data_IF_401618756610
#
_entry.id   IF_401618756610
#
_cell.length_a   1.000
_cell.length_b   1.000
_cell.length_c   1.000
_cell.angle_alpha   90.00
_cell.angle_beta   90.00
_cell.angle_gamma   90.00
#
_symmetry.space_group_name_H-M   'P 1'
#
loop_
_entity.id
_entity.type
_entity.pdbx_description
1 polymer ?
#
# COMPACT_ATOMS: atom_id res chain seq x y z
N UNK A 1 -5.44 12.60 19.54
CA UNK A 1 -4.98 12.47 18.04
C UNK A 1 -4.04 12.13 17.06
N UNK A 2 -4.14 10.71 17.18
CA UNK A 2 -2.43 9.66 16.85
C UNK A 2 -3.67 8.70 15.65
N UNK A 3 -4.52 9.06 14.68
CA UNK A 3 -5.36 8.69 13.63
C UNK A 3 -4.74 8.87 12.34
N UNK A 4 -3.64 9.17 12.44
CA UNK A 4 -2.69 9.17 10.71
C UNK A 4 -1.57 8.42 10.47
N UNK A 5 -0.83 7.72 11.53
CA UNK A 5 0.46 7.18 11.16
C UNK A 5 1.05 7.12 9.72
N UNK A 6 -0.15 6.07 8.95
CA UNK A 6 0.52 5.78 7.74
C UNK A 6 -0.15 6.35 7.14
N UNK A 7 -0.87 7.49 7.09
CA UNK A 7 -1.36 8.63 5.91
C UNK A 7 -0.17 10.13 5.88
N UNK A 8 -0.04 9.97 7.35
CA UNK A 8 0.97 11.25 7.52
C UNK A 8 2.32 10.92 6.70
N UNK A 9 2.79 9.81 7.13
CA UNK A 9 4.44 9.34 6.91
C UNK A 9 4.46 9.37 5.25
N UNK A 10 2.87 8.60 4.59
CA UNK A 10 3.23 9.24 3.24
C UNK A 10 2.72 10.27 2.67
N UNK A 11 2.05 11.58 2.97
CA UNK A 11 2.22 12.71 2.95
C UNK A 11 3.27 13.15 3.37
N UNK A 12 4.41 12.80 4.36
CA UNK A 12 5.43 13.65 4.56
C UNK A 12 6.70 13.60 3.38
N UNK A 13 6.40 11.92 2.93
CA UNK A 13 7.46 11.53 1.54
C UNK A 13 6.68 12.20 0.16
N UNK A 14 5.24 12.16 0.19
CA UNK A 14 5.13 13.08 -0.84
C UNK A 14 5.29 14.40 -0.79
N UNK A 15 5.34 15.00 0.09
CA UNK A 15 5.21 16.90 0.14
C UNK A 15 6.78 16.95 0.05
N UNK A 16 7.68 16.20 1.08
CA UNK A 16 8.80 16.29 1.01
C UNK A 16 9.66 15.80 -0.54
N UNK A 17 9.78 14.13 -0.76
CA UNK A 17 10.65 14.02 -1.68
C UNK A 17 9.89 13.94 -3.46
N UNK A 18 8.15 14.81 -3.46
CA UNK A 18 7.99 14.98 -4.59
C UNK A 18 7.56 16.39 -4.91
N UNK A 19 6.98 17.11 -3.77
CA UNK A 19 6.60 18.80 -3.93
C UNK A 19 7.71 19.62 -3.69
N UNK A 20 7.99 19.63 -2.26
CA UNK A 20 9.17 20.22 -1.88
C UNK A 20 10.96 20.60 -2.74
N UNK A 21 10.70 19.13 -3.13
CA UNK A 21 12.22 18.60 -4.13
C UNK A 21 12.08 19.20 -4.92
N UNK A 22 11.21 19.91 -5.86
CA UNK A 22 10.90 20.35 -6.97
C UNK A 22 10.22 22.08 -6.98
N UNK A 23 10.27 22.05 -5.74
CA UNK A 23 9.63 23.63 -5.46
C UNK A 23 10.66 24.70 -5.40
N UNK A 24 10.52 25.70 -6.72
CA UNK A 24 11.69 26.57 -6.61
C UNK A 24 11.02 28.43 -6.06
N UNK A 25 11.57 28.84 -5.85
CA UNK A 25 10.70 30.39 -5.55
C UNK A 25 10.60 31.28 -6.55
N UNK A 26 9.30 31.15 -6.98
CA UNK A 26 8.36 32.24 -7.49
C UNK A 26 8.38 31.30 -8.64
N UNK A 27 8.75 30.13 -9.04
CA UNK A 27 7.82 29.14 -9.64
C UNK A 27 6.77 28.48 -9.98
N UNK A 28 5.65 28.80 -9.83
CA UNK A 28 4.65 27.75 -9.99
C UNK A 28 4.32 26.64 -11.02
N UNK A 29 4.02 25.57 -10.53
CA UNK A 29 3.74 24.12 -11.34
C UNK A 29 2.74 23.79 -11.73
N UNK A 30 2.12 23.03 -12.49
CA UNK A 30 0.80 22.31 -12.69
C UNK A 30 0.91 20.70 -11.86
N UNK A 31 0.21 20.25 -10.96
CA UNK A 31 0.54 18.74 -10.63
C UNK A 31 -0.52 17.96 -11.14
N UNK A 32 0.21 16.59 -12.28
CA UNK A 32 -0.91 15.92 -13.31
C UNK A 32 -0.71 14.51 -12.45
N UNK A 33 -1.80 14.15 -12.37
CA UNK A 33 -1.80 12.84 -11.67
C UNK A 33 -2.93 11.68 -12.29
N UNK A 34 -2.10 10.46 -12.07
CA UNK A 34 -3.25 9.58 -12.74
C UNK A 34 -4.27 8.91 -11.58
N UNK A 35 -5.17 8.17 -11.49
CA UNK A 35 -6.55 7.54 -11.11
C UNK A 35 -6.21 6.87 -9.72
N UNK A 36 -4.73 6.19 -9.57
CA UNK A 36 -4.72 6.25 -8.65
C UNK A 36 -3.72 6.85 -7.31
N UNK A 37 -2.83 7.59 -8.56
CA UNK A 37 -2.22 8.67 -7.49
C UNK A 37 -2.70 9.77 -6.90
N UNK A 38 -3.76 10.23 -7.61
CA UNK A 38 -4.96 10.98 -6.90
C UNK A 38 -5.97 10.63 -5.70
N UNK A 39 -5.94 9.58 -5.45
CA UNK A 39 -6.03 8.78 -4.22
C UNK A 39 -5.60 8.75 -3.41
N UNK A 40 -4.21 8.28 -3.68
CA UNK A 40 -3.61 8.70 -2.76
C UNK A 40 -2.99 10.49 -2.54
N UNK A 41 -3.17 10.99 -2.98
CA UNK A 41 -3.10 12.48 -2.47
C UNK A 41 -4.13 13.02 -2.01
N UNK A 42 -5.26 12.75 -2.31
CA UNK A 42 -6.47 13.26 -2.09
C UNK A 42 -6.77 12.92 -0.71
N UNK A 43 -6.31 11.15 -0.21
CA UNK A 43 -6.48 10.69 1.05
C UNK A 43 -5.15 11.49 1.97
N UNK A 44 -4.04 11.66 1.63
CA UNK A 44 -3.00 12.38 2.51
C UNK A 44 -2.85 13.64 2.08
N UNK A 45 -3.35 14.49 1.86
CA UNK A 45 -3.00 15.66 1.71
C UNK A 45 -3.97 16.33 1.21
N UNK A 46 -4.03 17.91 1.56
CA UNK A 46 -5.71 18.62 1.54
C UNK A 46 -4.83 19.64 0.32
N UNK A 47 -5.24 20.26 -0.59
CA UNK A 47 -5.88 21.22 -1.77
C UNK A 47 -4.86 22.35 -1.30
N UNK A 48 -5.42 22.71 0.00
CA UNK A 48 -4.54 23.75 0.48
C UNK A 48 -3.26 23.70 0.69
N UNK A 49 -2.86 22.49 1.12
CA UNK A 49 -1.16 22.38 1.74
C UNK A 49 -0.48 21.83 0.38
N UNK A 50 -1.26 21.97 -0.55
CA UNK A 50 -0.59 21.38 -1.81
C UNK A 50 -0.61 22.81 -2.53
N UNK A 51 -1.36 23.61 -2.58
CA UNK A 51 -1.40 25.22 -3.14
C UNK A 51 -0.21 25.74 -2.22
N UNK A 52 -0.19 25.77 -1.18
CA UNK A 52 0.97 26.35 -0.26
C UNK A 52 2.35 25.83 -0.77
N UNK A 53 2.50 24.91 -1.57
CA UNK A 53 4.13 24.53 -1.66
C UNK A 53 4.56 24.91 -3.19
N UNK A 54 3.53 25.68 -3.62
CA UNK A 54 3.85 26.21 -5.24
C UNK A 54 3.27 25.44 -6.54
N UNK A 55 2.25 24.48 -5.78
CA UNK A 55 1.44 23.85 -7.14
C UNK A 55 0.06 25.04 -7.04
N UNK A 56 -0.76 25.28 -8.60
CA UNK A 56 -1.21 25.97 -8.88
C UNK A 56 -2.64 25.30 -9.10
N UNK A 57 -2.86 24.00 -9.70
CA UNK A 57 -3.53 23.55 -10.19
C UNK A 57 -3.31 21.56 -10.32
N UNK A 58 -4.27 20.57 -9.84
CA UNK A 58 -4.13 19.27 -10.17
C UNK A 58 -5.32 18.89 -10.92
N UNK A 59 -4.30 18.18 -12.05
CA UNK A 59 -4.58 17.85 -13.26
C UNK A 59 -5.06 16.49 -13.41
N UNK A 60 -5.68 15.64 -14.35
CA UNK A 60 -5.84 14.04 -14.76
C UNK A 60 -4.86 13.54 -15.79
N UNK A 61 -3.96 12.75 -15.85
CA UNK A 61 -3.30 12.62 -17.29
C UNK A 61 -4.72 11.91 -17.94
N UNK A 62 -5.46 11.06 -18.27
CA UNK A 62 -6.38 10.63 -18.53
C UNK A 62 -7.06 11.82 -19.32
N UNK A 63 -7.76 12.71 -18.38
CA UNK A 63 -8.47 14.29 -19.56
C UNK A 63 -7.77 15.06 -20.12
N UNK A 64 -8.49 15.50 -21.19
CA UNK A 64 -7.80 16.71 -21.98
C UNK A 64 -7.70 17.40 -21.45
N UNK A 65 -6.69 18.41 -21.31
CA UNK A 65 -5.82 19.37 -20.60
C UNK A 65 -5.54 20.37 -21.04
N UNK A 66 -5.61 21.69 -20.61
CA UNK A 66 -5.26 22.73 -21.33
C UNK A 66 -4.08 23.62 -21.42
N UNK A 67 -3.26 23.56 -22.78
CA UNK A 67 -1.52 23.95 -22.57
C UNK A 67 -1.46 25.39 -21.95
N UNK A 68 -0.82 25.03 -20.84
CA UNK A 68 0.40 25.61 -20.15
C UNK A 68 2.15 26.11 -20.37
N UNK A 69 2.16 26.10 -21.28
CA UNK A 69 3.99 25.94 -21.91
C UNK A 69 4.76 26.73 -20.93
N UNK A 70 4.18 27.77 -20.50
CA UNK A 70 4.85 28.57 -19.67
C UNK A 70 5.20 28.00 -18.09
N UNK A 71 4.54 27.13 -17.58
CA UNK A 71 4.73 26.54 -16.75
C UNK A 71 5.14 25.34 -16.59
N UNK A 72 5.99 24.63 -15.72
CA UNK A 72 6.46 23.21 -15.30
C UNK A 72 5.46 22.53 -14.80
N UNK A 73 4.97 21.00 -15.26
CA UNK A 73 4.60 20.25 -14.28
C UNK A 73 5.13 19.43 -13.57
N UNK A 74 4.28 19.01 -12.75
CA UNK A 74 4.95 18.16 -11.98
C UNK A 74 4.25 16.62 -12.35
N UNK A 75 4.45 15.27 -12.69
CA UNK A 75 3.70 13.92 -13.03
C UNK A 75 3.98 12.86 -11.41
N UNK A 76 2.79 12.87 -10.89
CA UNK A 76 2.89 11.73 -10.09
C UNK A 76 1.98 10.48 -10.85
N UNK A 77 2.57 9.63 -10.92
CA UNK A 77 1.79 8.57 -12.02
C UNK A 77 2.08 7.38 -11.77
N UNK A 78 1.09 6.52 -11.88
CA UNK A 78 1.65 5.06 -11.92
C UNK A 78 2.20 4.71 -13.44
N UNK A 79 3.34 3.49 -13.37
CA UNK A 79 4.07 2.97 -14.59
C UNK A 79 3.24 2.19 -15.00
N UNK A 80 1.80 2.81 -15.92
CA UNK A 80 1.27 2.04 -17.19
C UNK A 80 1.35 2.66 -18.39
N UNK A 81 1.04 1.36 -19.38
CA UNK A 81 0.74 1.95 -20.39
C UNK A 81 -0.25 3.53 -20.78
N UNK A 82 -1.04 3.53 -20.32
CA UNK A 82 -2.25 4.63 -20.44
C UNK A 82 -1.17 5.58 -20.01
N UNK A 83 -0.83 5.92 -18.71
CA UNK A 83 -0.20 6.97 -18.28
C UNK A 83 1.21 7.46 -19.22
N UNK A 84 2.02 6.50 -19.47
CA UNK A 84 3.41 6.62 -20.31
C UNK A 84 3.00 7.04 -21.62
N UNK A 85 1.57 6.51 -22.16
CA UNK A 85 1.37 7.43 -23.37
C UNK A 85 0.92 8.60 -23.26
N UNK A 86 0.20 8.92 -22.52
CA UNK A 86 -0.50 10.19 -21.90
C UNK A 86 1.06 11.49 -21.62
N UNK A 87 1.76 11.15 -20.97
CA UNK A 87 3.11 11.93 -21.09
C UNK A 87 3.82 12.27 -22.36
N UNK A 88 3.54 10.87 -23.31
CA UNK A 88 4.41 11.13 -24.22
C UNK A 88 3.48 11.99 -25.11
N UNK A 89 2.35 11.98 -24.98
CA UNK A 89 1.22 13.07 -26.00
C UNK A 89 1.63 14.14 -25.69
N UNK A 90 1.35 14.81 -24.31
CA UNK A 90 1.50 16.33 -23.73
C UNK A 90 2.83 16.88 -24.37
N UNK A 91 4.09 15.72 -24.81
CA UNK A 91 5.65 16.64 -25.40
C UNK A 91 5.69 15.99 -27.15
N UNK A 92 4.65 15.49 -27.36
CA UNK A 92 4.85 15.22 -29.03
C UNK A 92 4.91 16.14 -30.02
N UNK A 93 4.60 17.27 -29.97
CA UNK A 93 4.81 18.61 -30.77
C UNK A 93 5.12 19.71 -30.13
N UNK A 94 6.38 19.88 -30.84
CA UNK A 94 7.56 20.97 -30.08
C UNK A 94 7.42 22.26 -30.19
N UNK A 95 6.04 22.84 -31.06
CA UNK A 95 5.50 24.19 -30.90
C UNK A 95 4.17 24.17 -30.24
N UNK A 96 3.82 23.48 -30.03
CA UNK A 96 2.59 23.85 -28.92
C UNK A 96 2.82 22.50 -27.62
N UNK A 97 3.54 22.18 -26.65
CA UNK A 97 3.87 21.55 -25.41
C UNK A 97 2.88 22.11 -24.71
N UNK A 98 2.14 20.91 -23.81
CA UNK A 98 1.20 21.46 -23.00
C UNK A 98 1.95 21.81 -21.49
N UNK A 99 3.02 21.84 -21.20
CA UNK A 99 3.51 22.18 -20.41
C UNK A 99 5.51 22.37 -20.75
N UNK A 100 5.84 23.79 -20.17
CA UNK A 100 7.54 24.14 -20.66
C UNK A 100 8.40 22.85 -20.07
N UNK A 101 7.83 21.73 -19.50
CA UNK A 101 9.08 20.44 -19.15
C UNK A 101 8.32 19.83 -17.51
N UNK A 102 8.99 18.44 -18.10
CA UNK A 102 8.33 17.52 -17.03
C UNK A 102 9.33 17.23 -15.57
N UNK A 103 8.41 17.20 -14.72
CA UNK A 103 9.04 16.32 -13.22
C UNK A 103 8.70 15.04 -12.76
N UNK A 104 9.15 13.88 -13.78
CA UNK A 104 8.12 13.05 -13.62
C UNK A 104 8.65 12.12 -12.18
N UNK A 105 7.46 11.28 -11.75
CA UNK A 105 7.69 10.68 -10.07
C UNK A 105 6.56 9.46 -10.57
N UNK A 106 7.18 8.07 -10.47
CA UNK A 106 6.63 7.15 -10.43
C UNK A 106 6.27 6.26 -9.34
N UNK A 107 4.94 5.99 -8.96
CA UNK A 107 4.57 5.37 -7.88
C UNK A 107 5.33 4.21 -7.63
N UNK A 108 6.09 3.21 -8.13
CA UNK A 108 6.19 1.61 -8.51
C UNK A 108 7.49 1.70 -9.82
N UNK A 109 8.39 0.93 -9.86
CA UNK A 109 9.67 0.30 -10.62
C UNK A 109 8.89 0.27 -12.24
N UNK A 110 9.65 1.23 -12.61
CA UNK A 110 9.32 1.22 -14.20
C UNK A 110 10.02 0.32 -14.90
N UNK A 111 8.73 -0.35 -15.47
CA UNK A 111 9.75 -1.84 -16.67
C UNK A 111 10.56 -0.93 -18.11
N UNK A 112 11.27 -2.17 -17.73
CA UNK A 112 12.17 -1.57 -19.09
C UNK A 112 11.71 -1.15 -20.67
N UNK A 113 10.92 -1.70 -21.26
CA UNK A 113 10.18 -1.56 -22.30
C UNK A 113 9.72 -0.09 -22.35
N UNK A 114 8.45 0.58 -21.22
CA UNK A 114 8.33 1.79 -20.41
C UNK A 114 9.52 2.78 -20.84
N UNK A 115 10.28 2.20 -20.02
CA UNK A 115 11.50 3.08 -19.86
C UNK A 115 12.25 3.44 -21.12
N UNK A 116 12.36 2.65 -21.88
CA UNK A 116 13.12 2.45 -23.44
C UNK A 116 12.21 3.61 -24.37
N UNK A 117 10.67 3.42 -24.15
CA UNK A 117 9.62 4.20 -24.61
C UNK A 117 9.78 5.63 -24.52
N UNK A 118 9.88 5.77 -23.10
CA UNK A 118 10.02 7.43 -23.08
C UNK A 118 11.38 7.73 -23.32
N UNK A 119 12.31 6.98 -23.63
CA UNK A 119 13.76 7.28 -23.83
C UNK A 119 13.84 7.49 -25.40
N UNK A 120 13.46 6.74 -26.38
CA UNK A 120 12.90 6.87 -27.72
C UNK A 120 11.85 7.98 -27.75
N UNK A 121 11.04 8.65 -26.68
CA UNK A 121 9.91 9.94 -27.34
C UNK A 121 10.78 10.66 -27.24
N UNK A 122 10.33 12.36 -27.50
CA UNK A 122 10.43 13.48 -27.80
C UNK A 122 10.70 14.18 -26.04
N UNK A 123 9.25 13.51 -25.32
CA UNK A 123 9.55 13.77 -23.94
C UNK A 123 10.48 13.97 -22.99
N UNK A 124 11.64 13.04 -23.55
CA UNK A 124 12.68 12.94 -23.39
C UNK A 124 13.65 13.80 -23.29
N UNK A 125 13.11 14.57 -23.72
CA UNK A 125 14.00 16.21 -23.96
C UNK A 125 13.01 17.38 -22.99
N UNK A 126 12.05 16.79 -22.49
CA UNK A 126 11.49 17.89 -21.92
C UNK A 126 11.36 17.39 -20.62
N UNK A 127 11.71 16.24 -19.94
CA UNK A 127 12.08 15.78 -18.43
C UNK A 127 13.13 16.38 -17.77
N UNK A 128 12.68 16.60 -16.88
CA UNK A 128 14.30 17.29 -16.26
C UNK A 128 14.56 16.69 -14.93
N UNK A 129 13.63 15.64 -14.03
CA UNK A 129 13.80 14.79 -13.17
C UNK A 129 12.90 13.69 -13.85
N UNK A 130 13.45 12.51 -13.86
CA UNK A 130 12.52 11.47 -13.47
C UNK A 130 13.20 10.25 -12.06
N UNK A 131 12.50 10.09 -11.56
CA UNK A 131 12.39 9.20 -10.01
C UNK A 131 11.31 8.36 -9.48
N UNK A 132 11.84 7.15 -9.00
CA UNK A 132 10.77 6.24 -8.11
C UNK A 132 10.08 6.90 -6.47
N UNK A 133 9.10 6.68 -6.39
CA UNK A 133 9.00 6.85 -4.73
C UNK A 133 8.93 5.58 -4.35
N UNK A 134 8.50 4.53 -5.21
CA UNK A 134 8.34 3.25 -4.31
C UNK A 134 7.19 3.14 -3.43
N UNK A 135 5.53 4.00 -3.63
CA UNK A 135 4.59 3.53 -2.86
C UNK A 135 3.91 3.27 -3.78
N UNK A 136 3.72 2.19 -3.68
CA UNK A 136 2.72 1.24 -4.64
C UNK A 136 1.00 0.70 -3.91
N UNK A 137 0.52 1.76 -2.85
CA UNK A 137 -0.57 1.29 -2.11
C UNK A 137 -1.03 2.63 -1.56
N UNK A 138 -2.63 2.04 -1.33
CA UNK A 138 -3.30 3.47 -1.10
C UNK A 138 -3.46 3.08 0.46
N UNK A 139 -2.69 4.17 1.17
CA UNK A 139 -3.09 4.18 2.95
C UNK A 139 -5.28 4.52 3.19
N UNK A 140 -5.32 3.63 3.19
CA UNK A 140 -7.09 3.99 3.48
C UNK A 140 -7.72 4.58 4.95
N UNK A 141 -6.59 3.99 6.18
CA UNK A 141 -7.15 4.65 6.96
C UNK A 141 -5.60 4.44 7.99
N UNK A 142 -5.67 4.77 9.33
CA UNK A 142 -4.48 4.65 9.99
C UNK A 142 -4.04 3.49 10.21
N UNK A 143 -4.60 2.29 9.94
CA UNK A 143 -4.36 1.11 10.61
C UNK A 143 -4.40 0.32 8.85
N UNK A 144 -4.99 0.56 7.56
CA UNK A 144 -5.39 -0.16 6.96
C UNK A 144 -5.16 0.22 5.56
N UNK A 145 -4.67 -0.54 4.73
CA UNK A 145 -4.12 -0.44 3.46
C UNK A 145 -4.71 -1.00 2.50
N UNK A 146 -5.03 -0.99 1.61
CA UNK A 146 -5.26 -1.08 -0.27
C UNK A 146 -4.10 -1.19 -0.88
N UNK A 147 -4.37 -2.30 -1.61
CA UNK A 147 -3.22 -2.74 -2.49
C UNK A 147 -4.50 -2.19 -3.96
N UNK A 148 -5.75 -1.95 -4.03
CA UNK A 148 -6.46 -1.48 -4.99
C UNK A 148 -6.66 -2.05 -6.05
N UNK A 149 -6.69 -3.21 -5.98
CA UNK A 149 -6.75 -4.28 -7.15
C UNK A 149 -7.90 -4.91 -7.82
N UNK A 150 -8.83 -4.32 -7.80
CA UNK A 150 -10.82 -4.57 -7.62
C UNK A 150 -11.16 -6.21 -8.35
N UNK A 151 -10.47 -6.36 -9.84
CA UNK A 151 -10.31 -7.32 -10.24
C UNK A 151 -9.58 -8.66 -9.49
N UNK A 152 -8.53 -8.07 -8.43
CA UNK A 152 -8.22 -9.24 -7.82
C UNK A 152 -9.28 -10.55 -7.43
N UNK A 153 -10.26 -10.00 -7.29
CA UNK A 153 -10.73 -11.55 -6.16
C UNK A 153 -11.05 -12.48 -8.29
N UNK A 154 -11.57 -11.55 -9.04
CA UNK A 154 -11.70 -12.67 -10.28
C UNK A 154 -10.17 -13.33 -11.11
N UNK A 155 -8.69 -12.68 -10.39
CA UNK A 155 -7.54 -13.52 -11.25
C UNK A 155 -7.33 -14.34 -9.93
N UNK A 156 -7.86 -14.21 -8.29
CA UNK A 156 -7.81 -15.54 -7.80
C UNK A 156 -8.89 -16.52 -7.51
N UNK A 157 -9.70 -15.84 -7.56
CA UNK A 157 -10.63 -17.74 -7.49
C UNK A 157 -11.40 -17.74 -8.42
N UNK A 158 -11.17 -17.10 -9.89
CA UNK A 158 -11.50 -17.80 -11.55
C UNK A 158 -10.24 -19.16 -11.63
N UNK A 159 -11.39 -20.04 -12.10
CA UNK A 159 -10.42 -21.16 -12.39
C UNK A 159 -9.55 -20.74 -13.58
N UNK A 160 -10.00 -20.06 -15.03
CA UNK A 160 -10.10 -19.92 -16.25
C UNK A 160 -8.85 -19.21 -16.04
N UNK A 161 -8.42 -18.12 -15.29
CA UNK A 161 -7.10 -17.21 -15.05
C UNK A 161 -5.97 -17.63 -14.31
N UNK A 162 -5.85 -18.65 -14.31
CA UNK A 162 -4.44 -20.17 -13.58
C UNK A 162 -3.19 -19.22 -14.00
N UNK A 163 -2.47 -19.02 -15.23
CA UNK A 163 -1.44 -18.23 -15.74
C UNK A 163 -0.99 -17.00 -15.07
N UNK A 164 -2.34 -16.21 -14.83
CA UNK A 164 -1.99 -14.73 -14.80
C UNK A 164 -1.73 -14.74 -13.20
N UNK A 165 -2.44 -15.66 -12.99
CA UNK A 165 -2.41 -15.36 -11.11
C UNK A 165 -0.44 -15.34 -10.40
N UNK A 166 0.31 -15.66 -10.97
CA UNK A 166 1.77 -15.78 -10.94
C UNK A 166 2.40 -14.26 -10.99
N UNK A 167 1.65 -13.68 -12.31
CA UNK A 167 2.37 -11.89 -12.52
C UNK A 167 1.56 -11.26 -11.60
N UNK A 168 -0.02 -11.43 -10.94
CA UNK A 168 -0.47 -10.67 -10.30
C UNK A 168 -0.34 -10.95 -8.74
N UNK A 169 0.59 -12.20 -8.06
CA UNK A 169 1.12 -12.36 -6.85
C UNK A 169 2.72 -11.84 -6.71
N UNK A 170 3.42 -11.96 -7.69
CA UNK A 170 4.48 -11.07 -7.88
C UNK A 170 4.40 -9.49 -7.41
N UNK A 171 3.63 -8.86 -8.23
CA UNK A 171 3.41 -7.60 -7.71
C UNK A 171 2.54 -7.37 -6.81
N UNK A 172 1.95 -8.54 -5.88
CA UNK A 172 1.52 -8.16 -4.96
C UNK A 172 2.32 -7.97 -3.98
N UNK A 173 3.49 -9.14 -3.89
CA UNK A 173 4.60 -9.25 -3.24
C UNK A 173 5.82 -7.92 -3.39
N UNK A 174 5.78 -7.51 -4.12
CA UNK A 174 6.11 -5.87 -4.73
C UNK A 174 5.94 -4.59 -3.67
N UNK A 175 4.15 -4.85 -4.05
CA UNK A 175 3.14 -4.09 -3.12
C UNK A 175 3.06 -3.74 -2.01
N UNK A 176 3.74 -4.80 -1.40
CA UNK A 176 3.62 -5.18 0.07
C UNK A 176 5.19 -5.00 0.75
N UNK A 177 6.58 -5.40 -0.12
CA UNK A 177 7.42 -4.88 0.14
C UNK A 177 8.00 -3.61 -0.06
N UNK A 178 7.31 -2.69 -0.80
CA UNK A 178 7.60 -1.39 -0.66
C UNK A 178 6.55 -0.48 0.70
N UNK A 179 5.84 -0.85 0.78
CA UNK A 179 5.02 -0.56 2.28
C UNK A 179 5.92 -1.06 3.56
N UNK A 180 6.93 -1.84 3.71
CA UNK A 180 7.28 -2.59 4.62
C UNK A 180 8.76 -1.75 4.56
N UNK A 181 9.37 -1.28 3.18
CA UNK A 181 10.16 -0.39 3.51
C UNK A 181 9.96 0.96 3.30
N UNK A 182 8.93 1.85 3.65
CA UNK A 182 8.13 3.15 3.74
C UNK A 182 8.19 2.61 5.28
N UNK A 183 7.68 1.73 6.11
CA UNK A 183 7.75 1.85 7.09
C UNK A 183 9.12 1.76 7.81
N UNK A 184 10.20 1.04 7.12
CA UNK A 184 11.54 1.06 7.32
C UNK A 184 11.13 -0.63 8.63
N UNK A 185 10.73 -1.16 8.43
CA UNK A 185 10.66 -2.55 9.08
C UNK A 185 10.60 -3.73 7.96
N UNK A 186 11.23 -4.83 8.50
CA UNK A 186 11.65 -6.55 8.40
C UNK A 186 10.87 -7.27 8.99
N UNK A 187 9.58 -7.59 8.91
CA UNK A 187 8.18 -8.38 9.67
C UNK A 187 9.23 -10.29 8.82
N UNK A 188 8.94 -10.69 10.09
CA UNK A 188 8.98 -12.41 9.93
C UNK A 188 7.83 -12.59 8.83
N UNK A 189 7.86 -13.17 8.17
CA UNK A 189 6.73 -13.31 7.03
C UNK A 189 6.03 -14.67 6.96
N UNK A 190 4.57 -15.00 7.59
CA UNK A 190 4.07 -15.80 7.63
C UNK A 190 3.02 -16.18 6.93
N UNK A 191 2.40 -17.53 6.75
CA UNK A 191 1.37 -17.46 5.73
C UNK A 191 0.82 -18.70 6.21
N UNK A 192 -0.94 -18.82 5.44
CA UNK A 192 -1.77 -19.67 5.88
C UNK A 192 -1.50 -20.87 5.29
N UNK A 193 -0.46 -21.91 5.80
CA UNK A 193 -0.45 -23.33 4.44
C UNK A 193 -1.28 -24.13 4.16
N UNK A 194 -2.41 -23.96 4.48
CA UNK A 194 -4.01 -24.79 3.44
C UNK A 194 -4.00 -24.27 1.83
N UNK A 195 -3.38 -23.11 1.27
CA UNK A 195 -3.32 -22.27 0.24
C UNK A 195 -2.24 -22.85 -0.17
N UNK A 196 -1.75 -23.12 -1.65
CA UNK A 196 -0.51 -22.93 -2.31
C UNK A 196 -0.28 -21.93 -2.78
N UNK A 197 -1.04 -20.87 -2.82
CA UNK A 197 -0.78 -19.97 -3.77
C UNK A 197 -0.12 -19.02 -2.66
N UNK A 198 -0.45 -18.49 -1.43
CA UNK A 198 -0.17 -17.91 -0.50
C UNK A 198 1.41 -18.40 0.00
N UNK A 199 1.64 -19.60 0.18
CA UNK A 199 3.40 -19.89 -0.25
C UNK A 199 4.17 -19.23 -1.29
N UNK A 200 3.75 -19.30 -2.14
CA UNK A 200 4.19 -18.41 -3.66
C UNK A 200 4.23 -17.02 -3.24
N UNK A 201 3.45 -16.54 -2.94
CA UNK A 201 3.21 -15.21 -2.32
C UNK A 201 4.01 -15.03 -1.39
N UNK A 202 4.43 -15.33 -0.22
CA UNK A 202 5.10 -15.27 0.92
C UNK A 202 6.23 -15.68 0.42
N UNK A 203 6.79 -16.58 -0.64
CA UNK A 203 8.67 -16.59 -0.82
C UNK A 203 8.60 -15.32 -1.44
N UNK A 204 7.59 -14.91 -2.75
CA UNK A 204 8.35 -14.21 -3.05
C UNK A 204 8.56 -12.44 -2.36
N UNK A 205 7.93 -12.27 -1.37
CA UNK A 205 7.72 -10.99 -0.35
C UNK A 205 8.98 -11.29 0.23
N UNK A 206 9.59 -12.23 0.80
CA UNK A 206 10.98 -12.44 1.55
C UNK A 206 12.09 -12.76 0.18
N UNK A 207 11.91 -12.77 -1.17
CA UNK A 207 13.07 -12.09 -1.58
C UNK A 207 12.88 -11.12 -1.97
N UNK A 208 11.78 -10.45 -2.29
CA UNK A 208 11.61 -8.66 -2.15
C UNK A 208 12.43 -7.85 -0.73
N UNK A 209 12.12 -8.52 -0.28
CA UNK A 209 12.27 -7.84 1.15
C UNK A 209 13.73 -8.32 1.48
N UNK A 210 14.66 -9.32 1.44
CA UNK A 210 15.87 -9.64 1.06
C UNK A 210 17.01 -8.17 0.62
N UNK A 211 15.60 -8.28 -1.10
CA UNK A 211 16.77 -6.96 -2.10
C UNK A 211 16.09 -5.23 -0.94
N UNK A 212 15.64 -5.18 -0.45
CA UNK A 212 15.40 -3.98 0.16
C UNK A 212 15.90 -3.86 1.29
N UNK A 213 16.52 -5.09 2.07
CA UNK A 213 17.99 -4.75 2.54
C UNK A 213 19.02 -4.83 2.79
N UNK A 214 19.54 -5.07 1.05
CA UNK A 214 20.85 -5.40 0.50
C UNK A 214 21.05 -3.73 0.37
N UNK A 215 20.21 -3.20 -0.16
CA UNK A 215 20.37 -1.20 -0.66
C UNK A 215 19.95 -0.34 0.90
N UNK A 216 18.68 -1.13 1.62
CA UNK A 216 18.87 0.07 3.36
C UNK A 216 19.27 -0.79 4.50
N UNK A 217 20.71 -0.90 4.74
CA UNK A 217 20.96 -1.87 5.89
C UNK A 217 20.68 -1.11 7.21
N UNK A 218 19.88 -0.17 7.36
CA UNK A 218 18.92 -0.03 8.72
C UNK A 218 17.89 -1.19 8.66
N UNK A 219 17.50 -1.46 8.08
CA UNK A 219 16.22 -2.37 8.24
C UNK A 219 15.88 -3.23 9.56
N UNK A 220 15.63 -3.15 10.27
CA UNK A 220 15.08 -4.33 11.22
C UNK A 220 15.73 -4.21 12.34
N UNK A 221 16.50 -3.03 13.41
CA UNK A 221 16.06 -3.50 14.90
C UNK A 221 15.43 -3.90 15.49
N UNK A 222 15.24 -5.07 16.64
CA UNK A 222 14.25 -5.67 16.80
C UNK A 222 14.07 -5.81 18.46
N UNK A 223 12.59 -5.87 18.55
CA UNK A 223 12.00 -5.25 20.43
C UNK A 223 10.93 -6.27 20.66
N UNK A 224 10.69 -6.12 21.77
CA UNK A 224 9.37 -7.34 22.52
C UNK A 224 8.63 -6.47 23.97
N UNK A 225 7.83 -7.00 24.36
CA UNK A 225 6.56 -8.21 24.25
C UNK A 225 5.55 -8.05 25.61
N UNK A 226 4.26 -9.01 25.02
CA UNK A 226 3.24 -9.52 25.60
C UNK A 226 2.41 -8.79 26.68
N UNK A 227 1.17 -9.37 27.14
CA UNK A 227 0.23 -9.62 27.92
C UNK A 227 -1.11 -8.51 28.06
N UNK A 228 -2.32 -8.73 27.84
CA UNK A 228 -2.79 -9.80 28.73
C UNK A 228 -4.36 -9.54 28.53
N UNK A 229 -5.08 -10.83 27.70
CA UNK A 229 -6.45 -11.32 27.93
C UNK A 229 -7.89 -10.78 27.27
N UNK A 230 -9.08 -11.47 27.58
CA UNK A 230 -9.85 -11.53 26.34
C UNK A 230 -11.30 -11.09 27.24
N UNK A 231 -12.70 -10.28 26.65
CA UNK A 231 -14.03 -10.73 26.73
C UNK A 231 -14.91 -11.42 25.48
N UNK A 232 -15.77 -11.85 25.14
CA UNK A 232 -16.50 -12.49 24.29
C UNK A 232 -17.75 -11.21 23.51
N UNK A 233 -17.52 -11.48 22.27
CA UNK A 233 -18.58 -11.73 20.93
C UNK A 233 -18.22 -11.95 20.00
N UNK A 234 -19.42 -12.26 18.82
CA UNK A 234 -19.00 -12.57 17.69
C UNK A 234 -17.80 -12.30 16.96
N UNK A 235 -16.78 -12.67 16.71
CA UNK A 235 -15.45 -12.22 16.07
C UNK A 235 -14.85 -13.25 14.95
N UNK A 236 -14.93 -12.02 13.96
CA UNK A 236 -13.99 -12.74 12.79
C UNK A 236 -12.68 -13.38 12.60
N UNK A 237 -12.22 -14.44 12.67
CA UNK A 237 -11.17 -15.12 12.41
C UNK A 237 -9.83 -14.42 12.69
N UNK A 238 -9.67 -13.32 11.39
CA UNK A 238 -8.39 -12.41 12.07
C UNK A 238 -8.25 -11.87 12.94
N UNK A 239 -9.12 -11.36 14.01
CA UNK A 239 -8.55 -10.99 15.13
C UNK A 239 -8.01 -12.32 16.26
N UNK A 240 -8.59 -13.51 16.27
CA UNK A 240 -7.80 -14.62 16.78
C UNK A 240 -6.92 -14.61 16.20
N UNK A 241 -6.67 -14.83 15.02
CA UNK A 241 -5.24 -15.01 14.32
C UNK A 241 -4.46 -13.61 15.09
N UNK A 242 -4.53 -12.20 14.73
CA UNK A 242 -4.23 -11.56 15.42
C UNK A 242 -3.54 -11.31 17.18
N UNK A 243 -4.85 -12.05 17.43
CA UNK A 243 -4.45 -12.35 19.22
C UNK A 243 -3.42 -13.59 19.49
N UNK A 244 -3.90 -14.72 18.61
CA UNK A 244 -2.65 -16.16 18.66
C UNK A 244 -1.30 -15.24 18.21
N UNK A 245 -1.17 -14.45 17.12
CA UNK A 245 0.14 -13.99 17.03
C UNK A 245 0.60 -13.15 17.47
N UNK A 246 0.16 -12.05 18.47
CA UNK A 246 0.82 -11.30 19.59
C UNK A 246 0.69 -12.19 21.03
N UNK A 247 -0.08 -13.17 21.18
CA UNK A 247 0.79 -14.35 22.33
C UNK A 247 1.83 -15.50 21.83
N UNK A 248 2.16 -15.11 20.57
CA UNK A 248 3.19 -16.38 20.18
C UNK A 248 2.55 -17.78 20.47
N UNK A 249 1.14 -18.02 20.11
CA UNK A 249 0.50 -19.34 20.21
C UNK A 249 -0.21 -20.26 18.89
N UNK A 250 0.19 -18.91 17.83
CA UNK A 250 -0.33 -19.29 16.21
C UNK A 250 0.29 -20.72 15.56
N UNK A 251 -0.73 -21.61 15.53
CA UNK A 251 0.31 -22.93 15.28
C UNK A 251 1.29 -22.60 14.34
N UNK A 252 2.78 -22.85 14.34
CA UNK A 252 3.81 -23.41 13.33
C UNK A 252 3.75 -24.22 12.42
N UNK A 253 2.28 -25.04 12.46
CA UNK A 253 2.11 -26.09 11.38
C UNK A 253 1.36 -25.36 9.97
N UNK A 254 0.02 -24.65 10.99
CA UNK A 254 -0.99 -23.56 10.19
C UNK A 254 -0.07 -22.66 9.63
N UNK A 255 0.57 -21.77 9.81
CA UNK A 255 0.96 -20.61 9.85
C UNK A 255 2.59 -20.34 10.16
N UNK A 256 3.06 -21.30 9.19
CA UNK A 256 5.12 -21.83 9.00
C UNK A 256 5.43 -20.32 8.73
N UNK A 257 6.84 -20.23 9.71
CA UNK A 257 7.95 -19.35 9.05
C UNK A 257 8.59 -19.78 7.71
N UNK A 258 8.84 -18.36 6.98
CA UNK A 258 9.58 -19.04 6.04
C UNK A 258 11.24 -18.88 6.12
N UNK A 259 11.68 -18.14 6.55
CA UNK A 259 12.95 -17.41 7.01
C UNK A 259 12.78 -17.97 8.91
N UNK A 260 13.55 -19.00 9.48
CA UNK A 260 13.60 -19.40 10.71
C UNK A 260 14.26 -18.30 11.72
N UNK A 261 14.53 -17.36 11.77
CA UNK A 261 15.42 -16.77 12.74
C UNK A 261 15.44 -17.66 13.85
N UNK A 262 17.21 -17.88 13.92
CA UNK A 262 17.67 -18.72 14.96
C UNK A 262 17.19 -17.68 16.20
N UNK A 263 16.30 -18.02 17.44
CA UNK A 263 15.92 -17.28 18.35
C UNK A 263 17.62 -17.49 19.16
N UNK A 264 17.82 -16.13 19.85
CA UNK A 264 19.03 -16.04 20.21
C UNK A 264 18.86 -16.22 21.67
N UNK A 265 19.64 -17.34 22.24
CA UNK A 265 19.70 -17.49 23.66
C UNK A 265 19.99 -16.52 24.34
N UNK A 266 18.90 -16.02 25.16
CA UNK A 266 18.62 -15.29 26.17
C UNK A 266 20.07 -15.85 27.62
N UNK A 267 20.78 -14.28 26.82
CA UNK A 267 21.89 -14.66 27.86
C UNK A 267 21.26 -13.19 29.19
N UNK A 268 21.28 -13.82 30.35
CA UNK A 268 20.51 -12.91 31.01
C UNK A 268 21.72 -11.99 31.76
N UNK A 269 22.16 -10.81 31.42
CA UNK A 269 22.83 -9.95 32.00
C UNK A 269 22.30 -8.85 33.11
N UNK A 270 22.77 -9.57 34.04
CA UNK A 270 22.00 -8.71 35.31
C UNK A 270 22.19 -7.60 35.77
N UNK A 271 21.30 -6.37 35.62
CA UNK A 271 21.68 -4.73 35.42
C UNK A 271 21.44 -4.89 37.74
N UNK A 272 22.48 -3.77 38.05
CA UNK A 272 22.74 -3.04 39.13
C UNK A 272 21.62 -2.39 39.75
N UNK A 273 20.73 -2.48 40.60
CA UNK A 273 19.84 -1.61 40.83
C UNK A 273 20.03 -0.07 41.62
N UNK A 274 21.08 0.23 41.00
CA UNK A 274 21.57 2.03 41.69
C UNK A 274 21.25 3.51 41.09
N UNK A 275 19.84 4.22 41.16
CA UNK A 275 19.66 5.47 41.35
C UNK A 275 18.36 5.57 41.05
N UNK A 276 17.39 6.32 41.74
CA UNK A 276 15.99 6.35 41.52
C UNK A 276 16.39 8.07 40.66
N UNK A 277 15.48 8.14 40.00
CA UNK A 277 15.17 10.16 39.50
C UNK A 277 13.88 9.95 39.35
N UNK A 278 13.93 11.63 39.88
CA UNK A 278 12.25 11.58 41.12
C UNK A 278 11.51 12.39 39.07
N UNK A 279 12.11 12.58 38.00
CA UNK A 279 12.09 13.76 37.11
C UNK A 279 11.39 13.64 35.84
N UNK A 280 10.03 13.19 35.51
CA UNK A 280 9.86 12.86 34.32
C UNK A 280 8.27 13.28 34.24
N UNK A 281 7.70 14.56 34.22
CA UNK A 281 6.44 15.27 34.03
C UNK A 281 5.62 14.47 32.57
N UNK A 282 4.02 14.67 32.74
CA UNK A 282 3.20 14.40 31.53
C UNK A 282 3.50 15.12 30.05
N UNK A 283 3.72 14.48 29.55
CA UNK A 283 3.82 15.17 28.00
C UNK A 283 2.97 14.34 27.07
N UNK A 284 1.89 15.37 26.84
CA UNK A 284 0.60 14.34 25.68
C UNK A 284 1.53 14.49 24.45
N UNK A 285 2.33 13.57 24.06
CA UNK A 285 2.85 13.62 22.73
C UNK A 285 4.39 12.58 22.40
N UNK A 286 3.66 10.91 23.24
CA UNK A 286 4.79 9.73 23.02
C UNK A 286 4.07 9.24 21.78
N UNK A 287 5.08 9.35 20.86
CA UNK A 287 5.28 8.36 19.30
C UNK A 287 5.04 7.08 20.39
N UNK A 288 4.01 6.06 19.78
CA UNK A 288 4.16 4.42 20.52
C UNK A 288 5.06 3.65 19.39
N UNK A 289 6.01 3.54 19.90
CA UNK A 289 7.20 2.61 19.13
C UNK A 289 7.10 1.39 19.88
N UNK A 290 6.25 1.04 19.34
CA UNK A 290 5.86 -0.66 19.85
C UNK A 290 5.94 -1.75 18.73
N UNK A 291 6.02 -2.58 18.84
CA UNK A 291 6.41 -3.73 18.41
C UNK A 291 4.61 -3.45 17.12
N UNK A 292 5.06 -4.01 16.17
CA UNK A 292 4.40 -4.01 14.95
C UNK A 292 3.42 -5.53 14.40
N UNK A 293 2.56 -6.00 14.29
CA UNK A 293 1.96 -6.58 13.03
C UNK A 293 0.81 -6.60 11.97
N UNK A 294 1.67 -6.84 11.05
CA UNK A 294 0.89 -6.38 9.68
C UNK A 294 0.28 -7.67 9.38
N UNK A 295 -0.90 -7.64 8.93
CA UNK A 295 -1.80 -8.67 8.50
C UNK A 295 -2.47 -8.64 6.79
N UNK A 296 -1.75 -9.08 5.93
CA UNK A 296 -2.64 -9.21 4.86
C UNK A 296 -3.43 -9.94 4.09
N UNK A 297 -4.67 -9.81 3.62
CA UNK A 297 -5.79 -10.23 3.21
C UNK A 297 -5.59 -10.15 1.69
N UNK A 298 -5.46 -11.66 1.12
CA UNK A 298 -5.97 -11.73 -0.25
C UNK A 298 -7.43 -11.99 -0.80
N UNK A 299 -7.40 -11.41 -1.85
CA UNK A 299 -8.76 -11.55 -2.09
C UNK A 299 -10.11 -10.48 -1.65
N UNK A 300 -9.89 -9.68 -0.67
CA UNK A 300 -10.38 -8.53 0.29
C UNK A 300 -10.73 -8.81 1.52
N UNK A 301 -10.90 -7.29 2.28
CA UNK A 301 -11.34 -7.20 3.40
C UNK A 301 -12.60 -6.71 3.95
N UNK A 302 -13.16 -7.78 5.09
CA UNK A 302 -14.91 -6.42 5.42
C UNK A 302 -14.65 -5.75 6.41
N UNK A 303 -15.43 -4.30 6.68
CA UNK A 303 -15.56 -3.38 8.20
C UNK A 303 -15.69 -4.26 9.29
N UNK A 304 -16.17 -5.54 9.57
CA UNK A 304 -16.38 -6.31 10.54
C UNK A 304 -14.30 -6.69 10.99
N UNK A 305 -13.98 -6.85 10.29
CA UNK A 305 -12.29 -7.37 10.23
C UNK A 305 -11.49 -5.79 10.09
N UNK A 306 -11.48 -5.25 9.34
CA UNK A 306 -11.04 -3.55 9.74
C UNK A 306 -11.46 -2.82 11.45
N UNK A 307 -12.47 -3.12 11.52
CA UNK A 307 -12.92 -2.84 13.05
C UNK A 307 -12.40 -3.68 14.12
N UNK A 308 -11.68 -4.88 13.93
CA UNK A 308 -10.68 -5.76 15.00
C UNK A 308 -9.30 -5.24 14.77
N UNK A 309 -8.95 -4.73 13.97
CA UNK A 309 -7.38 -4.41 13.99
C UNK A 309 -7.52 -3.18 15.04
N UNK A 310 -8.78 -2.16 14.91
CA UNK A 310 -8.45 -1.19 15.90
C UNK A 310 -9.18 -1.61 17.39
N UNK A 311 -9.53 -2.85 17.41
CA UNK A 311 -9.96 -3.08 19.01
C UNK A 311 -8.96 -3.95 18.76
N UNK A 312 -8.12 -4.57 18.78
CA UNK A 312 -6.63 -5.20 18.93
C UNK A 312 -5.75 -3.98 19.66
N UNK A 313 -4.84 -3.00 18.30
CA UNK A 313 -4.68 -2.28 18.98
C UNK A 313 -4.95 -1.06 20.23
N UNK A 314 -6.19 -0.79 21.06
CA UNK A 314 -7.05 -0.16 21.20
C UNK A 314 -6.58 -0.77 23.00
N UNK A 315 -6.98 -2.11 22.70
CA UNK A 315 -6.77 -3.14 23.92
C UNK A 315 -5.03 -3.23 23.80
N UNK A 316 -4.46 -4.04 23.32
CA UNK A 316 -3.49 -4.03 23.33
C UNK A 316 -2.11 -2.82 23.23
N UNK A 317 -2.33 -2.07 24.09
CA UNK A 317 -2.05 -0.59 23.83
C UNK A 317 -0.26 -0.36 23.69
N UNK A 318 0.30 -1.65 23.57
CA UNK A 318 2.29 -2.10 23.99
C UNK A 318 1.71 -2.11 21.79
N UNK A 319 1.22 -2.42 21.31
CA UNK A 319 1.53 -3.44 19.95
C UNK A 319 0.92 -2.21 19.12
N UNK A 320 1.12 -2.08 17.40
CA UNK A 320 0.26 -1.85 16.12
C UNK A 320 -0.22 -2.51 15.65
N UNK A 321 -1.46 -3.20 15.28
CA UNK A 321 -1.66 -4.09 14.11
C UNK A 321 -1.83 -3.29 13.19
N UNK A 322 -1.73 -3.53 11.96
CA UNK A 322 -2.06 -2.83 10.29
C UNK A 322 -2.74 -3.90 9.29
N UNK A 323 -3.40 -3.73 9.24
CA UNK A 323 -3.68 -4.26 8.12
C UNK A 323 -4.09 -4.14 6.60
N UNK A 324 -3.56 -4.98 5.58
CA UNK A 324 -3.79 -5.07 4.49
C UNK A 324 -5.04 -5.67 3.42
N UNK A 325 -5.29 -5.44 2.37
CA UNK A 325 -5.97 -6.29 1.59
C UNK A 325 -5.99 -5.76 0.00
N UNK A 326 -6.23 -6.30 -0.82
CA UNK A 326 -6.28 -6.21 -2.35
C UNK A 326 -7.28 -5.47 -2.75
N UNK A 327 -8.68 -5.32 -1.77
CA UNK A 327 -9.64 -4.29 -1.66
C UNK A 327 -10.32 -4.35 -0.95
N UNK A 328 -11.25 -3.23 -0.40
CA UNK A 328 -12.42 -3.32 0.34
C UNK A 328 -13.72 -3.76 0.30
N UNK A 329 -14.04 -5.16 0.51
CA UNK A 329 -15.23 -5.89 0.19
C UNK A 329 -16.78 -5.43 1.43
N UNK A 330 -17.43 -4.90 0.40
CA UNK A 330 -18.91 -4.25 0.86
C UNK A 330 -19.71 -5.36 0.24
N UNK A 331 -21.05 -5.73 1.44
CA UNK A 331 -22.08 -6.90 0.90
C UNK A 331 -22.45 -6.42 -0.56
N UNK A 332 -22.72 -5.49 -0.87
CA UNK A 332 -23.38 -4.79 -2.39
C UNK A 332 -22.40 -5.21 -3.46
N UNK A 333 -20.82 -4.95 -3.13
CA UNK A 333 -20.03 -5.63 -4.24
C UNK A 333 -19.66 -7.41 -4.05
N UNK A 334 -19.73 -7.65 -2.94
CA UNK A 334 -19.54 -9.17 -3.13
C UNK A 334 -20.86 -9.69 -3.79
N UNK A 335 -21.69 -9.43 -3.54
CA UNK A 335 -22.98 -10.06 -4.20
C UNK A 335 -22.80 -9.93 -5.52
N UNK A 336 -22.53 -8.63 -6.13
CA UNK A 336 -21.81 -8.77 -7.85
C UNK A 336 -20.84 -9.03 -8.03
N UNK A 337 -19.36 -9.77 -7.55
CA UNK A 337 -18.54 -10.11 -7.60
C UNK A 337 -19.03 -11.92 -7.80
N UNK A 338 -19.95 -12.36 -6.87
CA UNK A 338 -20.52 -13.51 -6.90
C UNK A 338 -21.47 -13.89 -8.50
N UNK A 339 -22.29 -12.86 -8.84
CA UNK A 339 -22.83 -12.36 -10.01
C UNK A 339 -22.07 -12.64 -11.30
N UNK A 340 -21.00 -13.32 -11.47
CA UNK A 340 -19.93 -13.22 -12.31
C UNK A 340 -19.86 -14.56 -12.84
N UNK A 341 -20.08 -14.88 -14.25
CA UNK A 341 -20.59 -15.97 -15.07
C UNK A 341 -19.08 -17.04 -14.60
N UNK A 342 -18.06 -17.06 -14.07
CA UNK A 342 -16.76 -17.96 -13.36
C UNK A 342 -17.38 -18.89 -12.24
N UNK A 343 -18.36 -17.84 -11.37
CA UNK A 343 -19.04 -18.78 -9.74
C UNK A 343 -20.38 -19.06 -9.64
N UNK A 344 -21.07 -19.13 -11.15
CA UNK A 344 -22.32 -19.81 -11.53
C UNK A 344 -21.95 -21.15 -11.79
N UNK A 345 -22.60 -22.28 -11.59
CA UNK A 345 -22.51 -23.30 -11.42
C UNK A 345 -22.84 -23.80 -13.29
N UNK A 346 -21.76 -24.26 -14.04
CA UNK A 346 -22.35 -24.52 -15.62
C UNK A 346 -23.43 -25.79 -15.81
N UNK A 347 -23.64 -26.55 -15.22
CA UNK A 347 -25.09 -27.27 -14.69
C UNK A 347 -26.02 -26.61 -14.14
N UNK A 348 -25.68 -25.52 -13.89
CA UNK A 348 -27.25 -25.10 -13.40
C UNK A 348 -28.27 -24.44 -14.25
N UNK A 349 -29.45 -24.64 -14.59
CA UNK A 349 -30.76 -24.56 -15.27
C UNK A 349 -30.89 -23.01 -15.46
N UNK A 350 -30.70 -22.42 -16.28
CA UNK A 350 -31.10 -20.93 -16.59
C UNK A 350 -32.41 -20.91 -15.97
N UNK A 351 -31.89 -19.75 -14.45
CA UNK A 351 -32.91 -19.05 -14.22
C UNK A 351 -34.12 -18.46 -14.79
N UNK A 352 -35.96 -19.06 -14.84
CA UNK A 352 -36.69 -18.35 -15.52
C UNK A 352 -37.22 -17.49 -15.41
N UNK A 353 -36.84 -16.30 -16.35
CA UNK A 353 -36.65 -14.97 -16.67
C UNK A 353 -38.51 -14.61 -15.47
N UNK A 354 -38.23 -14.29 -14.73
CA UNK A 354 -39.59 -13.38 -14.12
C UNK A 354 -40.37 -12.29 -14.77
N UNK A 355 -41.33 -12.74 -15.10
CA UNK A 355 -41.70 -11.61 -16.18
C UNK A 355 -41.98 -10.29 -16.09
N UNK A 356 -41.42 -9.43 -16.84
CA UNK A 356 -41.71 -8.05 -16.63
C UNK A 356 -43.06 -7.58 -15.99
N UNK A 357 -42.98 -6.57 -15.06
CA UNK A 357 -44.21 -6.41 -14.40
C UNK A 357 -44.34 -4.94 -14.70
N UNK A 358 -45.56 -5.24 -16.19
CA UNK A 358 -46.07 -3.86 -17.07
C UNK A 358 -46.87 -2.79 -16.21
N UNK A 359 -46.45 -1.90 -16.18
CA UNK A 359 -46.95 -0.39 -15.97
C UNK A 359 -46.18 0.60 -15.36
#
# INVERSE_FOLDING_TARGET
CFIYFLLFFCATEIMNDVIKKVKKKGEWKVLVVDKLSMRMVSSCCKMTDIMSEGITIVEDITKQREPLPTMEAIYLITPSDESVEGLINDFRDPRNPIYRGAHVFFTDTIPDSLFNLISKSRASKSIKTLTEINIAFLPYESQVFSVDRQDAFQDFYSPFKADVKNQVLERLAEQIATLCATLKEYPAVRYRGEYKDNAVLAQMLQDKLDGYKADDPTLGEERVSEQTYQLSRWTPLVKDIMEDAIEDKLDPKQYPYISTRTASSKTTTASSARYGNWHKNKSPGEIRNGPRIIVFIVGGVTYSEMRCVYEVTQANGKWEALIGSTHTIIPVKYLKHLQHQDFLDPNAAPEDQLPAEDK
#
